data_IF_119638325513
#
_entry.id   IF_119638325513
#
_cell.length_a   1.000
_cell.length_b   1.000
_cell.length_c   1.000
_cell.angle_alpha   90.00
_cell.angle_beta   90.00
_cell.angle_gamma   90.00
#
_symmetry.space_group_name_H-M   'P 1'
#
loop_
_entity.id
_entity.type
_entity.pdbx_description
1 polymer ?
#
# COMPACT_ATOMS: atom_id res chain seq x y z
N UNK A 1 -18.35 -0.59 60.88
CA UNK A 1 -18.27 -0.60 62.34
C UNK A 1 -17.64 -0.30 63.02
N UNK A 2 -18.09 -0.09 64.45
CA UNK A 2 -16.70 -0.07 65.47
C UNK A 2 -16.50 -0.95 65.91
N UNK A 3 -15.97 -0.84 67.12
CA UNK A 3 -15.18 -2.71 67.70
C UNK A 3 -16.34 -3.48 68.42
N UNK A 4 -17.41 -2.95 68.76
CA UNK A 4 -18.51 -4.02 68.78
C UNK A 4 -19.77 -3.82 67.63
N UNK A 5 -18.95 -3.82 66.69
CA UNK A 5 -19.96 -4.25 65.58
C UNK A 5 -21.12 -3.20 64.76
N UNK A 6 -21.45 -2.00 65.93
CA UNK A 6 -22.06 -0.83 65.22
C UNK A 6 -22.06 -0.46 64.39
N UNK A 7 -23.08 0.56 63.78
CA UNK A 7 -22.59 0.96 62.30
C UNK A 7 -22.31 2.26 62.71
N UNK A 8 -21.29 3.09 61.98
CA UNK A 8 -20.37 4.44 62.00
C UNK A 8 -20.73 5.10 61.22
N UNK A 9 -21.55 6.31 60.71
CA UNK A 9 -21.85 7.26 60.20
C UNK A 9 -20.67 8.69 59.90
N UNK A 10 -20.09 9.15 58.71
CA UNK A 10 -19.20 10.46 58.50
C UNK A 10 -17.95 9.62 58.78
N UNK A 11 -18.00 8.32 58.22
CA UNK A 11 -16.43 7.61 58.57
C UNK A 11 -15.81 7.98 56.66
N UNK A 12 -14.91 8.61 56.90
CA UNK A 12 -13.79 8.56 55.88
C UNK A 12 -13.62 7.49 55.09
N UNK A 13 -13.65 6.83 53.92
CA UNK A 13 -13.36 5.94 53.17
C UNK A 13 -12.70 6.29 51.92
N UNK A 14 -11.62 6.14 51.89
CA UNK A 14 -10.73 6.21 50.72
C UNK A 14 -10.45 4.97 50.01
N UNK A 15 -10.91 5.49 48.25
CA UNK A 15 -11.10 4.39 47.14
C UNK A 15 -9.20 4.86 46.39
N UNK A 16 -9.26 3.58 45.38
CA UNK A 16 -8.15 3.57 44.60
C UNK A 16 -8.68 2.34 43.54
N UNK A 17 -8.33 2.71 42.44
CA UNK A 17 -8.47 1.70 41.03
C UNK A 17 -7.35 1.78 40.27
N UNK A 18 -6.97 0.51 39.87
CA UNK A 18 -6.22 0.35 38.87
C UNK A 18 -6.55 0.48 37.27
N UNK A 19 -6.53 0.95 36.31
CA UNK A 19 -6.89 0.91 35.26
C UNK A 19 -8.58 1.14 34.78
N UNK A 20 -8.91 2.15 36.07
CA UNK A 20 -10.08 1.97 36.07
C UNK A 20 -10.37 3.73 36.46
N UNK A 21 -11.53 4.62 36.08
CA UNK A 21 -11.59 5.75 36.72
C UNK A 21 -13.01 5.86 37.47
N UNK A 22 -12.64 6.04 38.66
CA UNK A 22 -13.54 6.12 40.00
C UNK A 22 -14.36 7.53 40.08
N UNK A 23 -15.59 7.91 40.58
CA UNK A 23 -15.75 8.84 40.50
C UNK A 23 -15.53 9.65 41.66
N UNK A 24 -14.70 9.45 42.96
CA UNK A 24 -14.18 10.10 44.03
C UNK A 24 -13.18 9.10 45.04
N UNK A 25 -12.33 9.12 44.90
CA UNK A 25 -11.21 9.01 45.87
C UNK A 25 -11.74 9.13 47.09
N UNK A 26 -12.57 9.49 47.75
CA UNK A 26 -13.09 9.67 49.11
C UNK A 26 -14.08 10.05 49.31
N UNK A 27 -14.91 9.15 50.04
CA UNK A 27 -16.65 9.60 50.10
C UNK A 27 -16.91 9.44 51.83
N UNK A 28 -17.35 9.63 52.66
CA UNK A 28 -18.02 9.64 53.85
C UNK A 28 -18.85 8.64 53.62
N UNK A 29 -19.18 7.58 55.14
CA UNK A 29 -19.99 6.93 54.65
C UNK A 29 -21.48 7.44 55.92
N UNK A 30 -22.43 7.72 54.83
CA UNK A 30 -24.06 7.98 54.93
C UNK A 30 -24.63 7.15 56.09
N UNK A 31 -25.84 7.66 56.44
CA UNK A 31 -26.67 7.34 57.58
C UNK A 31 -27.19 5.29 57.41
N UNK A 32 -26.91 5.09 56.72
CA UNK A 32 -27.29 4.03 56.68
C UNK A 32 -25.46 3.05 56.88
N UNK A 33 -24.56 3.39 56.64
CA UNK A 33 -23.18 3.07 56.70
C UNK A 33 -22.44 2.90 55.88
N UNK A 34 -22.97 3.23 54.48
CA UNK A 34 -22.58 2.86 53.22
C UNK A 34 -21.66 4.38 52.99
N UNK A 35 -19.96 3.85 52.22
CA UNK A 35 -19.21 4.72 51.38
C UNK A 35 -19.83 4.34 49.81
N UNK A 36 -20.16 4.94 48.87
CA UNK A 36 -20.60 4.22 47.49
C UNK A 36 -19.76 5.41 46.29
N UNK A 37 -18.85 4.51 45.47
CA UNK A 37 -18.55 5.29 44.36
C UNK A 37 -18.69 4.65 43.26
N UNK A 38 -18.90 5.58 42.22
CA UNK A 38 -18.73 4.34 40.35
C UNK A 38 -17.35 4.33 39.58
N UNK A 39 -17.41 3.41 39.17
CA UNK A 39 -16.26 2.81 38.90
C UNK A 39 -16.54 2.64 37.23
N UNK A 40 -16.02 3.19 36.26
CA UNK A 40 -16.05 2.88 34.70
C UNK A 40 -14.48 2.71 34.27
N UNK A 41 -14.44 1.71 33.11
CA UNK A 41 -12.99 1.60 32.38
C UNK A 41 -13.34 1.42 31.09
N UNK A 42 -12.22 1.82 30.11
CA UNK A 42 -12.60 1.94 28.80
C UNK A 42 -11.44 0.77 28.01
N UNK A 43 -10.99 -0.07 29.31
CA UNK A 43 -9.99 -1.04 28.45
C UNK A 43 -10.86 -2.39 29.34
N UNK A 44 -11.09 -3.59 28.47
CA UNK A 44 -11.27 -4.84 29.13
C UNK A 44 -10.74 -5.70 29.44
N UNK A 45 -11.06 -6.51 30.57
CA UNK A 45 -10.33 -7.54 31.44
C UNK A 45 -10.61 -6.85 33.17
N UNK A 46 -9.19 -8.00 33.60
CA UNK A 46 -9.67 -7.99 35.37
C UNK A 46 -8.74 -6.57 35.95
N UNK A 47 -10.17 -5.74 36.37
CA UNK A 47 -9.50 -4.48 37.29
C UNK A 47 -9.23 -4.78 38.75
N UNK A 48 -8.40 -3.83 39.22
CA UNK A 48 -8.56 -3.73 40.80
C UNK A 48 -9.08 -2.67 41.48
N UNK A 49 -9.94 -2.77 42.28
CA UNK A 49 -10.32 -1.65 42.98
C UNK A 49 -10.61 -1.86 44.79
N UNK A 50 -10.07 -0.87 45.30
CA UNK A 50 -9.37 -0.67 46.32
C UNK A 50 -9.56 0.33 47.72
N UNK A 51 -10.66 0.02 48.93
CA UNK A 51 -10.96 0.96 49.99
C UNK A 51 -10.24 0.42 51.06
N UNK A 52 -10.24 1.19 51.70
CA UNK A 52 -9.62 1.69 53.43
C UNK A 52 -9.73 2.85 54.35
N UNK A 53 -9.77 2.91 55.33
CA UNK A 53 -10.32 3.68 55.91
C UNK A 53 -8.94 4.70 56.06
N UNK A 54 -9.36 6.26 56.01
CA UNK A 54 -8.70 7.45 55.93
C UNK A 54 -7.80 7.39 56.97
N UNK A 55 -8.09 6.81 58.47
CA UNK A 55 -7.32 6.40 59.19
C UNK A 55 -6.41 5.40 59.26
N UNK A 56 -6.73 4.31 58.88
CA UNK A 56 -6.04 2.83 58.73
C UNK A 56 -5.40 2.92 57.12
N UNK A 57 -4.70 3.45 56.76
CA UNK A 57 -4.45 3.74 54.86
C UNK A 57 -3.91 1.65 55.05
N UNK A 58 -3.41 1.25 55.55
CA UNK A 58 -2.32 -0.03 55.19
C UNK A 58 -3.85 -1.55 55.55
N UNK A 59 -4.56 -1.19 56.32
CA UNK A 59 -5.59 -1.94 56.01
C UNK A 59 -6.50 -1.79 55.47
N UNK A 60 -6.55 -2.56 54.04
CA UNK A 60 -6.81 -1.87 52.63
C UNK A 60 -7.29 -3.57 51.96
N UNK A 61 -9.44 -3.41 51.59
CA UNK A 61 -9.86 -4.00 50.98
C UNK A 61 -9.60 -4.39 49.88
N UNK A 62 -9.86 -5.56 48.93
CA UNK A 62 -9.76 -4.80 47.50
C UNK A 62 -10.76 -6.25 46.65
N UNK A 63 -10.89 -5.97 44.84
CA UNK A 63 -11.93 -6.19 44.72
C UNK A 63 -11.60 -6.35 43.08
N UNK A 64 -12.02 -7.56 42.63
CA UNK A 64 -12.02 -7.60 41.34
C UNK A 64 -12.83 -7.23 40.23
N UNK A 65 -13.29 -6.28 39.54
CA UNK A 65 -14.10 -6.28 38.53
C UNK A 65 -13.62 -6.69 36.88
N UNK A 66 -14.40 -7.57 35.87
CA UNK A 66 -13.95 -8.11 35.06
C UNK A 66 -14.95 -6.64 33.73
N UNK A 67 -14.06 -5.84 33.60
CA UNK A 67 -14.45 -4.81 32.34
C UNK A 67 -14.64 -6.13 30.92
N UNK A 68 -15.49 -5.64 30.64
CA UNK A 68 -16.20 -6.53 29.04
C UNK A 68 -15.99 -5.94 27.90
N UNK A 69 -15.85 -6.33 26.81
CA UNK A 69 -16.18 -5.52 26.13
C UNK A 69 -17.56 -5.02 25.21
N UNK A 70 -17.67 -3.69 25.08
CA UNK A 70 -18.75 -2.96 24.53
C UNK A 70 -19.47 -3.84 22.82
N UNK A 71 -19.96 -4.30 23.09
CA UNK A 71 -20.63 -5.41 21.73
C UNK A 71 -21.14 -4.35 21.33
N UNK A 72 -21.97 -3.29 21.72
CA UNK A 72 -23.14 -2.15 21.62
C UNK A 72 -22.42 -1.35 20.65
N UNK A 73 -21.23 -0.82 20.94
CA UNK A 73 -20.69 0.12 20.09
C UNK A 73 -19.81 -0.80 19.74
N UNK A 74 -19.52 -2.06 18.72
CA UNK A 74 -18.74 -2.78 17.70
C UNK A 74 -18.60 -2.00 16.26
N UNK A 75 -17.94 -1.53 16.04
CA UNK A 75 -17.72 -1.22 14.50
C UNK A 75 -16.65 -1.70 14.12
N UNK A 76 -16.55 -2.09 12.83
CA UNK A 76 -15.61 -2.45 11.27
C UNK A 76 -14.64 -1.18 11.70
N UNK A 77 -13.46 -1.11 12.25
CA UNK A 77 -12.30 -0.30 12.05
C UNK A 77 -11.58 -0.14 10.66
N UNK A 78 -11.16 -1.69 10.34
CA UNK A 78 -10.73 -1.60 9.05
C UNK A 78 -11.04 -3.12 8.35
N UNK A 79 -10.88 -3.19 6.94
CA UNK A 79 -11.11 -4.25 6.26
C UNK A 79 -9.31 -4.71 5.47
N UNK A 80 -8.86 -5.68 5.29
CA UNK A 80 -7.60 -6.13 4.81
C UNK A 80 -8.69 -6.96 3.56
N UNK A 81 -7.78 -6.49 2.62
CA UNK A 81 -7.69 -7.25 1.23
C UNK A 81 -6.84 -7.30 0.78
N UNK A 82 -6.35 -8.23 -0.35
CA UNK A 82 -4.67 -8.14 -1.30
C UNK A 82 -5.00 -6.96 -1.71
N UNK A 83 -3.68 -5.71 -2.02
CA UNK A 83 -3.51 -4.81 -2.83
C UNK A 83 -3.28 -5.05 -4.29
N UNK A 84 -3.65 -3.84 -5.03
CA UNK A 84 -3.93 -4.27 -6.67
C UNK A 84 -4.98 -5.19 -6.67
N UNK A 85 -4.26 -5.89 -8.38
CA UNK A 85 -4.94 -6.69 -8.98
C UNK A 85 -4.72 -8.04 -8.68
N UNK A 86 -5.97 -9.19 -8.30
CA UNK A 86 -5.80 -10.40 -8.19
C UNK A 86 -6.08 -11.39 -9.52
N UNK A 87 -5.74 -12.29 -9.53
CA UNK A 87 -6.48 -13.52 -10.36
C UNK A 87 -7.07 -13.92 -10.37
N UNK A 88 -8.59 -13.97 -11.73
CA UNK A 88 -9.45 -15.06 -11.20
C UNK A 88 -9.08 -16.33 -11.04
N UNK A 89 -9.77 -17.19 -10.40
CA UNK A 89 -9.60 -18.01 -9.61
C UNK A 89 -8.34 -18.72 -8.96
N UNK A 90 -7.92 -17.12 -7.69
CA UNK A 90 -7.42 -16.93 -7.03
C UNK A 90 -7.76 -16.81 -5.81
N UNK A 91 -7.62 -18.00 -4.52
CA UNK A 91 -8.31 -18.02 -3.70
C UNK A 91 -7.04 -16.59 -2.69
N UNK A 92 -8.42 -15.82 -2.11
CA UNK A 92 -7.69 -14.73 -1.37
C UNK A 92 -8.32 -14.55 0.05
N UNK A 93 -7.32 -14.17 0.93
CA UNK A 93 -8.07 -14.18 2.48
C UNK A 93 -8.46 -12.54 2.17
N UNK A 94 -10.13 -12.44 3.17
CA UNK A 94 -10.34 -11.04 3.45
C UNK A 94 -10.63 -10.97 5.14
N UNK A 95 -10.39 -10.42 5.63
CA UNK A 95 -10.23 -9.58 7.26
C UNK A 95 -10.89 -8.60 7.21
N UNK A 96 -11.88 -8.76 8.60
CA UNK A 96 -12.47 -7.46 9.09
C UNK A 96 -12.00 -6.87 10.55
N UNK A 97 -11.57 -6.15 11.19
CA UNK A 97 -11.19 -6.05 12.07
C UNK A 97 -12.63 -5.09 13.13
N UNK A 98 -12.55 -6.25 14.19
CA UNK A 98 -13.87 -5.52 14.77
C UNK A 98 -13.71 -5.12 16.20
N UNK A 99 -13.78 -3.66 16.63
CA UNK A 99 -12.91 -3.07 17.56
C UNK A 99 -14.42 -2.04 18.46
N UNK A 100 -14.68 -2.23 19.94
CA UNK A 100 -15.69 -1.18 20.10
C UNK A 100 -14.94 0.62 20.01
N UNK A 101 -15.97 1.24 20.63
CA UNK A 101 -15.45 2.57 20.53
C UNK A 101 -14.11 2.67 21.24
N UNK A 102 -14.53 2.18 22.04
CA UNK A 102 -12.53 2.48 23.01
C UNK A 102 -11.56 1.67 22.21
N UNK A 103 -11.52 0.77 21.06
CA UNK A 103 -10.50 0.15 20.10
C UNK A 103 -10.24 -1.33 20.93
N UNK A 104 -10.97 -1.75 22.20
CA UNK A 104 -11.27 -2.83 22.33
C UNK A 104 -11.49 -4.07 21.05
N UNK A 105 -10.53 -4.94 21.01
CA UNK A 105 -11.25 -6.00 20.48
C UNK A 105 -12.48 -6.64 20.73
N UNK A 106 -13.68 -6.87 19.73
CA UNK A 106 -14.91 -7.18 19.84
C UNK A 106 -14.87 -9.33 19.36
N UNK A 107 -14.72 -9.90 20.83
CA UNK A 107 -14.48 -11.17 20.04
C UNK A 107 -16.05 -11.87 19.84
N UNK A 108 -15.97 -13.12 19.16
CA UNK A 108 -17.46 -13.61 18.85
C UNK A 108 -18.27 -13.03 18.48
N UNK A 109 -17.69 -11.53 17.78
CA UNK A 109 -19.02 -10.52 16.91
C UNK A 109 -19.00 -11.82 15.46
N UNK A 110 -20.69 -11.82 15.38
CA UNK A 110 -21.09 -12.65 13.74
C UNK A 110 -20.52 -11.20 13.07
N UNK A 111 -19.85 -11.62 12.00
CA UNK A 111 -18.98 -10.94 10.92
C UNK A 111 -19.69 -11.09 9.57
N UNK A 112 -20.46 -10.21 8.78
CA UNK A 112 -21.13 -10.91 7.52
C UNK A 112 -20.57 -10.24 6.00
N UNK A 113 -19.70 -11.53 5.29
CA UNK A 113 -19.15 -10.73 4.25
C UNK A 113 -20.07 -10.78 2.81
N UNK A 114 -19.67 -10.09 2.13
CA UNK A 114 -20.41 -10.05 1.01
C UNK A 114 -19.57 -9.81 -0.20
N UNK A 115 -19.86 -9.62 -1.76
CA UNK A 115 -19.34 -8.84 -3.03
C UNK A 115 -20.62 -8.53 -3.68
N UNK A 116 -20.90 -6.90 -4.08
CA UNK A 116 -21.46 -7.01 -5.28
C UNK A 116 -20.85 -8.15 -6.81
N UNK A 117 -22.13 -8.02 -7.22
CA UNK A 117 -22.01 -9.13 -8.10
C UNK A 117 -21.41 -10.60 -7.47
N UNK A 118 -22.31 -10.84 -6.41
CA UNK A 118 -21.66 -12.54 -5.75
C UNK A 118 -22.23 -13.13 -6.74
N UNK A 119 -23.10 -13.53 -7.14
CA UNK A 119 -22.92 -14.50 -8.53
C UNK A 119 -21.49 -14.77 -9.71
N UNK A 120 -20.38 -13.96 -9.26
CA UNK A 120 -19.05 -14.31 -10.30
C UNK A 120 -18.08 -14.12 -8.66
N UNK A 121 -18.23 -14.45 -7.30
CA UNK A 121 -17.58 -14.18 -6.43
C UNK A 121 -18.28 -15.99 -5.53
N UNK A 122 -16.62 -16.85 -5.66
CA UNK A 122 -16.92 -17.80 -4.43
C UNK A 122 -16.64 -17.00 -2.95
N UNK A 123 -17.69 -17.14 -1.79
CA UNK A 123 -17.15 -16.99 -0.76
C UNK A 123 -16.99 -17.98 0.15
N UNK A 124 -16.30 -18.44 1.10
CA UNK A 124 -16.12 -19.37 1.78
C UNK A 124 -17.12 -19.89 2.64
N UNK A 125 -17.33 -19.15 3.41
CA UNK A 125 -18.33 -19.01 4.37
C UNK A 125 -18.92 -17.44 4.47
N UNK A 126 -19.78 -16.95 4.22
CA UNK A 126 -20.66 -15.82 4.70
C UNK A 126 -20.67 -15.10 5.91
N UNK A 127 -20.74 -15.72 6.76
CA UNK A 127 -20.91 -15.21 8.16
C UNK A 127 -20.00 -15.92 8.97
N UNK A 128 -19.15 -15.39 9.58
CA UNK A 128 -17.89 -16.18 10.80
C UNK A 128 -17.39 -15.13 11.78
N UNK A 129 -17.62 -15.28 12.78
CA UNK A 129 -17.16 -14.78 14.33
C UNK A 129 -15.96 -14.46 14.22
N UNK A 130 -15.90 -13.08 14.56
CA UNK A 130 -14.25 -12.77 15.03
C UNK A 130 -13.52 -13.58 16.02
N UNK A 131 -12.34 -13.57 15.91
CA UNK A 131 -11.45 -14.48 17.63
C UNK A 131 -11.15 -13.51 18.60
N UNK A 132 -10.07 -14.08 19.38
CA UNK A 132 -9.68 -13.36 20.46
C UNK A 132 -9.38 -11.70 20.16
N UNK A 133 -8.65 -11.34 18.96
CA UNK A 133 -8.15 -10.39 18.52
C UNK A 133 -9.07 -9.80 17.89
N UNK A 134 -10.31 -9.58 18.05
CA UNK A 134 -11.25 -9.25 16.92
C UNK A 134 -11.11 -9.52 15.63
N UNK A 135 -10.75 -10.47 14.82
CA UNK A 135 -10.40 -10.64 13.46
C UNK A 135 -11.57 -11.73 13.03
N UNK A 136 -12.42 -11.10 12.21
CA UNK A 136 -12.91 -12.23 11.27
C UNK A 136 -12.56 -12.78 10.38
N UNK A 137 -12.31 -13.54 9.58
CA UNK A 137 -11.21 -13.92 8.07
C UNK A 137 -12.30 -15.04 7.28
N UNK A 138 -12.67 -14.91 5.80
CA UNK A 138 -12.93 -15.62 5.01
C UNK A 138 -12.03 -15.56 4.03
N UNK A 139 -12.17 -16.52 2.92
CA UNK A 139 -11.43 -16.45 1.51
C UNK A 139 -12.94 -16.45 0.39
N UNK A 140 -12.15 -15.87 -0.08
CA UNK A 140 -12.85 -14.86 -1.46
C UNK A 140 -12.60 -15.45 -2.75
N UNK A 141 -13.36 -16.13 -3.89
CA UNK A 141 -12.05 -16.25 -5.00
C UNK A 141 -13.14 -15.80 -6.26
N UNK A 142 -12.79 -14.71 -6.95
CA UNK A 142 -13.17 -14.29 -7.84
C UNK A 142 -13.40 -15.32 -8.89
N UNK A 143 -14.51 -15.36 -9.85
CA UNK A 143 -15.01 -16.36 -10.89
C UNK A 143 -14.78 -15.88 -12.54
N UNK A 144 -14.52 -14.25 -12.57
CA UNK A 144 -14.51 -13.33 -13.70
C UNK A 144 -13.59 -12.59 -13.42
N UNK A 145 -13.22 -11.98 -14.41
CA UNK A 145 -12.24 -10.72 -14.39
C UNK A 145 -13.60 -9.29 -13.73
N UNK A 146 -12.74 -8.58 -13.46
CA UNK A 146 -13.80 -7.07 -13.25
C UNK A 146 -14.15 -6.57 -11.87
N UNK A 147 -14.45 -5.44 -12.02
CA UNK A 147 -14.39 -4.93 -10.21
C UNK A 147 -15.66 -5.41 -9.39
N UNK A 148 -15.03 -5.95 -8.20
CA UNK A 148 -16.27 -6.26 -7.02
C UNK A 148 -16.14 -5.38 -6.04
N UNK A 149 -16.83 -4.82 -5.17
CA UNK A 149 -17.24 -3.86 -4.24
C UNK A 149 -17.03 -5.32 -2.54
N UNK A 150 -16.04 -5.61 -1.93
CA UNK A 150 -16.34 -6.48 -1.26
C UNK A 150 -16.36 -5.77 0.35
N UNK A 151 -17.76 -6.28 1.01
CA UNK A 151 -18.18 -5.84 2.01
C UNK A 151 -18.30 -7.05 3.02
N UNK A 152 -17.89 -6.11 4.29
CA UNK A 152 -18.32 -6.61 5.51
C UNK A 152 -18.78 -5.40 6.38
N UNK A 153 -19.83 -6.67 7.22
CA UNK A 153 -20.92 -6.25 7.70
C UNK A 153 -21.51 -6.74 9.36
N UNK A 154 -21.60 -5.84 10.32
CA UNK A 154 -22.17 -6.41 11.50
C UNK A 154 -23.64 -6.18 11.54
N UNK A 155 -24.57 -6.91 12.61
CA UNK A 155 -26.04 -6.96 12.78
C UNK A 155 -26.71 -5.49 13.38
N UNK A 156 -25.83 -4.56 13.70
CA UNK A 156 -25.93 -3.28 14.39
C UNK A 156 -26.06 -2.61 12.94
N UNK A 157 -25.27 -3.03 11.95
CA UNK A 157 -25.56 -2.03 10.62
C UNK A 157 -24.21 -0.98 10.17
N UNK A 158 -23.16 -1.36 11.51
CA UNK A 158 -22.23 -1.26 11.10
C UNK A 158 -21.17 -1.76 10.06
N UNK A 159 -20.76 -1.45 8.80
CA UNK A 159 -19.99 -1.75 7.54
C UNK A 159 -19.17 -1.21 6.93
N UNK A 160 -17.73 -2.07 6.29
CA UNK A 160 -16.87 -1.35 5.31
C UNK A 160 -16.81 -1.78 4.03
N UNK A 161 -16.30 -1.44 3.36
CA UNK A 161 -16.51 -1.61 1.65
C UNK A 161 -15.07 -1.13 1.61
N UNK A 162 -14.58 -2.03 0.31
CA UNK A 162 -13.34 -1.96 0.09
C UNK A 162 -13.67 -2.49 -1.86
N UNK A 163 -12.73 -1.97 -2.63
CA UNK A 163 -12.70 -2.19 -4.05
C UNK A 163 -11.57 -3.44 -4.18
N UNK A 164 -12.15 -4.89 -5.05
CA UNK A 164 -10.85 -5.50 -5.65
C UNK A 164 -11.21 -5.31 -7.74
N UNK A 165 -10.16 -5.91 -7.64
CA UNK A 165 -9.97 -6.13 -9.02
C UNK A 165 -9.57 -7.06 -9.36
N UNK A 166 -9.97 -7.91 -10.17
CA UNK A 166 -10.19 -9.51 -10.29
C UNK A 166 -9.61 -9.24 -11.95
N UNK A 167 -8.87 -9.91 -12.36
CA UNK A 167 -8.19 -10.04 -13.71
C UNK A 167 -7.88 -11.54 -14.67
N UNK A 168 -7.81 -11.82 -15.64
CA UNK A 168 -8.09 -13.38 -16.43
C UNK A 168 -6.82 -13.00 -16.92
N UNK A 169 -6.40 -11.96 -17.33
CA UNK A 169 -4.54 -11.96 -18.24
C UNK A 169 -3.84 -11.14 -17.29
N UNK A 170 -1.99 -11.55 -17.54
CA UNK A 170 -1.28 -11.31 -17.15
C UNK A 170 0.17 -10.52 -18.52
N UNK A 171 -0.26 -9.06 -18.10
CA UNK A 171 0.80 -8.64 -19.17
C UNK A 171 2.11 -8.19 -18.53
N UNK A 172 3.29 -8.61 -19.41
CA UNK A 172 4.48 -8.72 -18.88
C UNK A 172 5.02 -7.86 -20.24
N UNK A 173 6.57 -6.74 -19.85
CA UNK A 173 6.64 -6.05 -21.34
C UNK A 173 8.46 -6.00 -20.59
N UNK A 174 8.89 -6.26 -22.10
CA UNK A 174 10.69 -6.90 -21.57
C UNK A 174 11.11 -5.40 -22.64
N UNK A 175 12.50 -5.05 -22.87
CA UNK A 175 13.31 -4.40 -23.80
C UNK A 175 14.20 -4.83 -23.62
N UNK A 176 15.02 -4.67 -24.73
CA UNK A 176 16.60 -4.19 -25.04
C UNK A 176 16.47 -2.84 -24.45
N UNK A 177 17.65 -3.29 -22.86
CA UNK A 177 18.25 -1.88 -22.34
C UNK A 177 18.46 -0.80 -22.27
N UNK A 178 19.42 -1.11 -23.77
CA UNK A 178 20.11 0.35 -24.14
C UNK A 178 20.60 0.26 -25.62
N UNK A 179 20.41 1.45 -25.82
CA UNK A 179 20.39 1.59 -27.55
C UNK A 179 21.15 2.86 -27.94
N UNK A 180 21.67 3.34 -28.88
CA UNK A 180 22.47 4.55 -29.54
C UNK A 180 21.43 5.41 -29.96
N UNK A 181 21.63 6.17 -30.08
CA UNK A 181 20.43 7.91 -30.77
C UNK A 181 20.63 7.03 -32.02
N UNK A 182 19.31 6.94 -33.12
CA UNK A 182 19.39 6.72 -34.42
C UNK A 182 19.79 5.39 -34.79
N UNK A 183 20.12 4.31 -33.90
CA UNK A 183 20.32 2.79 -33.76
C UNK A 183 19.27 2.59 -35.00
N UNK A 184 20.06 1.59 -35.89
CA UNK A 184 19.57 1.20 -37.42
C UNK A 184 18.55 0.01 -36.93
N UNK A 185 18.28 -0.72 -35.71
CA UNK A 185 17.56 -1.73 -34.89
C UNK A 185 16.84 -0.91 -33.72
N UNK A 186 16.79 -0.17 -33.42
CA UNK A 186 15.86 0.86 -32.42
C UNK A 186 15.99 -0.48 -31.17
N UNK A 187 15.34 0.12 -30.30
CA UNK A 187 14.92 -1.16 -29.37
C UNK A 187 13.97 -1.85 -29.37
N UNK A 188 13.76 -3.08 -29.30
CA UNK A 188 13.06 -4.09 -28.94
C UNK A 188 12.05 -4.16 -28.16
N UNK A 189 11.01 -3.91 -27.96
CA UNK A 189 10.07 -4.32 -27.09
C UNK A 189 9.15 -5.18 -27.06
N UNK A 190 8.81 -6.25 -26.40
CA UNK A 190 8.05 -7.38 -26.68
C UNK A 190 7.04 -7.58 -25.32
N UNK A 191 5.87 -7.12 -25.07
CA UNK A 191 4.56 -7.08 -24.38
C UNK A 191 3.89 -8.61 -24.81
N UNK A 192 3.95 -9.58 -23.23
CA UNK A 192 3.50 -11.07 -23.90
C UNK A 192 2.30 -11.05 -22.73
N UNK A 193 1.18 -11.17 -23.48
CA UNK A 193 0.02 -11.88 -22.43
C UNK A 193 -0.18 -13.07 -22.76
N UNK A 194 -0.37 -13.58 -21.11
CA UNK A 194 -1.18 -14.68 -20.76
C UNK A 194 -2.07 -14.65 -19.68
N UNK A 195 -2.58 -16.06 -19.91
CA UNK A 195 -4.48 -16.22 -19.41
C UNK A 195 -3.56 -16.24 -18.12
N UNK A 196 -4.49 -16.76 -16.87
CA UNK A 196 -4.45 -16.79 -15.75
C UNK A 196 -3.25 -18.23 -15.07
N UNK A 197 -3.42 -19.31 -16.03
CA UNK A 197 -2.79 -20.70 -16.14
C UNK A 197 -1.78 -20.55 -16.85
N UNK A 198 -0.83 -19.39 -17.32
CA UNK A 198 0.02 -19.02 -18.60
C UNK A 198 -0.07 -18.98 -19.89
N UNK A 199 -1.50 -19.99 -19.95
CA UNK A 199 -1.44 -20.06 -21.53
C UNK A 199 -1.56 -18.67 -22.47
N UNK A 200 -0.85 -18.74 -23.87
CA UNK A 200 -0.59 -17.83 -24.59
C UNK A 200 -1.81 -17.03 -25.00
N UNK A 201 -2.12 -15.78 -25.32
CA UNK A 201 -3.96 -15.24 -25.23
C UNK A 201 -2.93 -14.39 -26.88
N UNK A 202 -3.89 -15.13 -27.98
CA UNK A 202 -3.47 -15.11 -29.29
C UNK A 202 -4.66 -13.58 -29.73
N UNK A 203 -4.24 -12.46 -30.65
CA UNK A 203 -5.37 -11.61 -31.12
C UNK A 203 -5.87 -10.47 -30.49
N UNK A 204 -5.43 -10.58 -29.22
CA UNK A 204 -5.77 -9.57 -28.17
C UNK A 204 -4.86 -7.75 -28.57
N UNK A 205 -5.41 -6.62 -28.83
CA UNK A 205 -4.65 -5.40 -29.07
C UNK A 205 -3.99 -5.40 -27.49
N UNK A 206 -2.78 -4.64 -27.76
CA UNK A 206 -1.82 -4.23 -26.80
C UNK A 206 -1.92 -2.56 -26.99
N UNK A 207 -1.99 -1.71 -26.55
CA UNK A 207 -1.64 -0.25 -26.49
C UNK A 207 -0.29 -0.09 -26.01
N UNK A 208 0.00 0.80 -26.93
CA UNK A 208 2.06 0.91 -26.18
C UNK A 208 1.93 2.56 -26.27
N UNK A 209 2.30 3.24 -25.36
CA UNK A 209 2.48 4.55 -25.30
C UNK A 209 4.28 5.08 -24.98
N UNK A 210 4.87 5.87 -24.82
CA UNK A 210 6.27 6.16 -25.16
C UNK A 210 6.05 7.92 -24.37
N UNK A 211 7.09 8.13 -22.90
CA UNK A 211 6.89 9.23 -22.28
C UNK A 211 8.34 10.06 -22.81
N UNK A 212 8.15 11.36 -22.71
CA UNK A 212 9.12 12.39 -23.80
C UNK A 212 8.81 12.09 -24.90
N UNK A 213 9.34 13.63 -25.77
CA UNK A 213 9.21 14.18 -26.81
C UNK A 213 10.74 13.24 -27.37
N UNK A 214 10.87 12.82 -28.69
CA UNK A 214 12.35 12.52 -29.27
C UNK A 214 12.26 11.15 -29.73
N UNK A 215 11.34 10.68 -29.02
CA UNK A 215 11.28 8.49 -29.37
C UNK A 215 9.65 8.15 -30.21
N UNK A 216 9.66 7.18 -30.36
CA UNK A 216 9.08 6.94 -31.56
C UNK A 216 8.86 5.17 -31.64
N UNK A 217 7.85 5.16 -31.84
CA UNK A 217 7.33 3.44 -31.39
C UNK A 217 6.72 2.94 -32.91
N UNK A 218 7.29 2.10 -33.41
CA UNK A 218 6.98 1.31 -34.81
C UNK A 218 5.39 1.21 -34.71
N UNK A 219 4.41 1.48 -33.54
CA UNK A 219 3.69 0.98 -33.46
C UNK A 219 2.58 1.06 -32.42
N UNK A 220 1.73 2.38 -31.92
CA UNK A 220 0.98 2.51 -30.91
C UNK A 220 -0.30 1.15 -30.16
N UNK A 221 -0.59 0.70 -31.68
CA UNK A 221 -1.43 -1.14 -31.16
C UNK A 221 -1.23 -1.86 -32.08
N UNK A 222 -0.60 -2.85 -31.74
CA UNK A 222 -0.04 -4.57 -31.76
C UNK A 222 -1.17 -5.21 -31.18
N UNK A 223 -1.52 -6.67 -32.22
CA UNK A 223 -1.66 -7.54 -31.82
C UNK A 223 -1.33 -8.67 -31.30
N UNK A 224 -1.53 -9.52 -30.52
CA UNK A 224 -0.78 -10.69 -29.82
C UNK A 224 -0.26 -11.11 -30.71
N UNK A 225 0.63 -11.86 -31.09
CA UNK A 225 0.81 -13.52 -32.02
C UNK A 225 0.46 -14.67 -31.26
N UNK A 226 0.29 -15.96 -31.84
CA UNK A 226 0.15 -17.42 -31.06
C UNK A 226 1.23 -17.51 -30.07
N UNK A 227 1.91 -17.01 -29.64
CA UNK A 227 2.82 -16.62 -28.50
C UNK A 227 2.23 -15.70 -27.54
N UNK A 228 1.07 -15.41 -27.76
CA UNK A 228 0.80 -14.23 -26.76
C UNK A 228 1.39 -13.09 -26.73
N UNK A 229 2.62 -13.10 -28.05
CA UNK A 229 3.77 -11.72 -28.20
C UNK A 229 3.24 -10.51 -28.80
N UNK A 230 3.21 -9.51 -28.47
CA UNK A 230 3.19 -8.03 -28.90
C UNK A 230 4.05 -6.82 -28.98
N UNK A 231 5.48 -7.41 -30.42
CA UNK A 231 6.97 -6.98 -30.61
C UNK A 231 6.58 -5.54 -30.80
N UNK A 232 7.06 -4.51 -30.16
CA UNK A 232 7.21 -3.20 -30.68
C UNK A 232 8.83 -1.96 -30.80
N UNK A 233 8.91 -1.94 -31.55
CA UNK A 233 10.30 -1.16 -31.62
C UNK A 233 10.45 0.39 -30.96
N UNK A 234 11.53 1.16 -30.35
CA UNK A 234 11.69 2.46 -29.98
C UNK A 234 13.03 2.43 -31.18
N UNK A 235 12.44 3.99 -31.29
CA UNK A 235 13.84 4.52 -32.45
C UNK A 235 13.61 6.11 -31.20
N UNK A 236 15.18 6.58 -31.20
CA UNK A 236 15.13 8.02 -31.13
C UNK A 236 16.05 8.96 -31.15
N UNK A 237 15.92 9.75 -31.54
CA UNK A 237 17.19 10.95 -31.98
C UNK A 237 17.74 12.16 -30.70
N UNK A 238 17.37 11.43 -29.59
CA UNK A 238 17.88 12.25 -28.39
C UNK A 238 17.98 11.39 -27.60
N UNK A 239 19.10 11.68 -26.62
CA UNK A 239 19.61 10.83 -25.37
C UNK A 239 18.62 11.39 -24.20
N UNK A 240 18.56 9.86 -23.76
CA UNK A 240 17.16 9.89 -22.44
C UNK A 240 17.30 8.36 -22.03
N UNK A 241 16.26 8.43 -21.32
CA UNK A 241 15.51 7.69 -20.55
C UNK A 241 14.24 7.69 -20.96
N UNK A 242 13.54 6.76 -21.79
CA UNK A 242 12.01 6.17 -21.64
C UNK A 242 11.60 5.55 -21.71
N UNK A 243 10.34 5.81 -20.54
CA UNK A 243 9.23 4.95 -20.10
C UNK A 243 8.58 4.82 -21.29
N UNK A 244 8.52 3.08 -21.66
CA UNK A 244 7.37 2.75 -22.60
C UNK A 244 6.33 2.09 -21.65
N UNK A 245 4.88 2.51 -21.80
CA UNK A 245 4.12 1.55 -21.17
C UNK A 245 3.22 0.36 -22.37
N UNK A 246 3.15 -0.59 -21.61
CA UNK A 246 2.39 -1.44 -22.62
C UNK A 246 0.78 -1.39 -21.44
N UNK A 247 -0.38 -1.74 -22.34
CA UNK A 247 -1.67 -1.67 -21.60
C UNK A 247 -2.78 -2.45 -22.40
N UNK A 248 -3.34 -3.44 -21.74
CA UNK A 248 -4.52 -4.20 -22.41
C UNK A 248 -5.85 -4.19 -21.66
N UNK A 249 -6.64 -4.25 -22.34
CA UNK A 249 -8.03 -4.15 -21.66
C UNK A 249 -9.49 -4.84 -21.90
N UNK A 250 -9.50 -5.83 -20.95
CA UNK A 250 -10.38 -6.63 -21.35
C UNK A 250 -11.32 -7.13 -19.98
N UNK A 251 -12.42 -5.43 -19.98
CA UNK A 251 -12.87 -5.38 -18.59
C UNK A 251 -12.78 -4.26 -17.96
N UNK A 252 -11.34 -4.88 -17.22
CA UNK A 252 -10.48 -4.43 -16.48
C UNK A 252 -9.29 -3.75 -17.36
N UNK A 253 -8.86 -2.68 -16.80
CA UNK A 253 -7.18 -2.48 -17.51
C UNK A 253 -6.04 -2.67 -16.52
N UNK A 254 -4.89 -3.53 -17.24
CA UNK A 254 -3.78 -3.97 -16.61
C UNK A 254 -2.83 -3.46 -17.62
N UNK A 255 -1.50 -3.17 -17.09
CA UNK A 255 -0.07 -2.22 -17.56
C UNK A 255 0.21 -2.48 -17.19
N UNK A 256 1.42 -2.60 -17.78
CA UNK A 256 2.90 -2.77 -17.32
C UNK A 256 3.80 -1.56 -18.37
N UNK A 257 5.08 -1.00 -17.33
CA UNK A 257 6.30 -0.73 -17.77
C UNK A 257 7.48 -1.28 -17.55
N UNK A 258 8.35 -0.60 -18.92
CA UNK A 258 9.63 -0.79 -18.63
C UNK A 258 10.16 0.67 -19.34
N UNK A 259 11.67 0.77 -19.53
CA UNK A 259 12.71 1.86 -19.49
C UNK A 259 13.35 1.21 -20.55
N UNK A 260 14.04 2.28 -21.46
CA UNK A 260 14.73 2.32 -22.02
C UNK A 260 15.59 3.39 -21.79
N UNK A 261 17.22 3.35 -21.76
CA UNK A 261 18.54 4.05 -22.26
C UNK A 261 18.52 4.25 -23.26
N UNK A 262 18.50 5.28 -24.05
CA UNK A 262 19.20 5.74 -25.57
C UNK A 262 20.60 6.76 -25.16
N UNK A 263 21.80 6.48 -25.40
CA UNK A 263 22.95 7.16 -25.42
C UNK A 263 23.15 7.60 -26.70
N UNK A 264 24.50 8.78 -26.87
CA UNK A 264 24.42 9.41 -28.00
C UNK A 264 25.16 8.40 -28.63
N UNK A 265 25.07 8.21 -30.70
CA UNK A 265 25.49 7.22 -31.21
C UNK A 265 26.95 7.78 -31.73
N UNK A 266 28.01 6.95 -30.65
CA UNK A 266 29.92 6.82 -30.69
C UNK A 266 30.18 6.83 -32.31
N UNK A 267 29.24 5.94 -33.58
CA UNK A 267 30.05 6.14 -34.67
C UNK A 267 29.70 7.25 -35.67
N UNK A 268 29.05 8.15 -35.31
CA UNK A 268 28.65 9.87 -35.82
C UNK A 268 29.56 10.54 -35.00
N UNK A 269 29.94 10.41 -34.18
CA UNK A 269 30.96 11.35 -33.30
C UNK A 269 31.81 12.40 -33.59
N UNK A 270 31.61 13.32 -33.57
CA UNK A 270 32.40 14.19 -34.44
C UNK A 270 32.90 16.25 -33.15
N UNK A 271 33.80 16.33 -33.42
CA UNK A 271 33.96 17.42 -32.37
C UNK A 271 32.93 18.89 -32.73
N UNK A 272 31.65 18.98 -32.48
CA UNK A 272 30.94 19.85 -32.73
C UNK A 272 31.59 21.83 -32.08
N UNK A 273 32.66 22.05 -31.32
CA UNK A 273 33.27 22.93 -30.89
C UNK A 273 34.80 23.08 -30.38
N UNK A 274 35.54 23.71 -30.58
CA UNK A 274 36.71 23.54 -29.96
C UNK A 274 36.72 25.45 -29.75
N UNK A 275 37.04 25.47 -28.06
CA UNK A 275 37.67 26.95 -27.67
C UNK A 275 38.66 27.10 -27.29
N UNK A 276 39.32 28.12 -26.57
CA UNK A 276 40.45 28.36 -26.25
C UNK A 276 39.81 29.64 -25.74
N UNK A 277 39.82 29.40 -23.71
CA UNK A 277 39.55 30.66 -22.72
C UNK A 277 40.64 30.97 -22.00
N UNK A 278 41.44 32.02 -22.07
CA UNK A 278 41.01 33.35 -22.86
C UNK A 278 41.84 32.73 -24.24
N UNK A 279 41.69 33.27 -25.23
CA UNK A 279 41.47 33.37 -26.98
C UNK A 279 42.59 34.26 -27.09
N UNK A 280 43.40 35.04 -25.93
CA UNK A 280 44.93 35.36 -26.03
C UNK A 280 45.45 35.26 -24.83
N UNK A 281 46.97 34.63 -25.06
CA UNK A 281 47.35 34.77 -24.07
C UNK A 281 49.40 35.69 -23.86
N UNK A 282 49.82 36.10 -23.10
CA UNK A 282 51.05 36.66 -23.10
C UNK A 282 52.02 35.50 -23.44
N UNK A 283 53.13 35.76 -23.98
CA UNK A 283 54.09 34.32 -24.51
C UNK A 283 55.42 34.83 -22.83
N UNK A 284 54.81 34.73 -21.86
CA UNK A 284 55.92 34.67 -20.85
C UNK A 284 56.01 33.30 -19.90
N UNK A 285 55.44 32.08 -20.69
CA UNK A 285 55.23 30.87 -20.27
C UNK A 285 54.68 30.64 -19.21
N UNK A 286 54.08 31.17 -18.51
CA UNK A 286 53.34 31.30 -17.35
C UNK A 286 51.81 31.55 -17.97
N UNK A 287 51.06 31.83 -18.69
CA UNK A 287 49.93 32.41 -18.86
C UNK A 287 49.44 31.43 -19.57
N UNK A 288 48.15 30.78 -19.02
CA UNK A 288 47.45 29.66 -19.78
C UNK A 288 46.11 29.70 -20.54
N UNK A 289 45.92 28.86 -21.51
CA UNK A 289 44.44 29.23 -21.87
C UNK A 289 43.98 27.64 -22.19
N UNK A 290 42.81 27.48 -21.28
CA UNK A 290 42.43 26.48 -21.49
C UNK A 290 41.49 25.79 -23.17
N UNK A 291 41.73 24.50 -23.62
CA UNK A 291 41.48 24.56 -24.52
C UNK A 291 40.20 23.79 -24.33
N UNK A 292 39.15 23.89 -24.94
CA UNK A 292 38.09 23.02 -24.80
C UNK A 292 37.09 22.84 -25.86
N UNK A 293 37.28 21.04 -25.81
CA UNK A 293 36.52 20.28 -27.03
C UNK A 293 35.16 19.70 -26.50
N UNK A 294 33.95 19.96 -27.42
CA UNK A 294 32.55 19.68 -27.28
C UNK A 294 32.50 18.16 -28.35
N UNK A 295 32.08 17.30 -27.48
CA UNK A 295 31.42 15.87 -29.12
C UNK A 295 30.13 16.01 -28.89
N UNK A 296 29.83 15.83 -29.68
CA UNK A 296 28.69 15.30 -30.34
C UNK A 296 28.05 14.11 -31.59
N UNK A 297 27.35 13.56 -31.39
CA UNK A 297 26.75 12.93 -32.59
C UNK A 297 26.35 13.99 -33.58
N UNK A 298 25.81 13.01 -34.52
CA UNK A 298 25.32 13.11 -36.17
C UNK A 298 23.84 13.87 -35.72
N UNK A 299 23.66 13.91 -34.49
CA UNK A 299 22.11 14.33 -34.19
C UNK A 299 22.03 15.78 -33.18
N UNK A 300 23.44 16.06 -32.57
CA UNK A 300 23.38 17.00 -31.75
C UNK A 300 23.30 16.64 -30.34
N UNK A 301 23.60 15.31 -30.07
CA UNK A 301 23.63 15.15 -28.67
C UNK A 301 25.26 14.63 -28.11
N UNK A 302 25.05 15.48 -27.19
CA UNK A 302 26.46 15.35 -26.27
C UNK A 302 26.98 14.10 -26.18
N UNK A 303 28.07 13.70 -26.48
CA UNK A 303 28.82 11.65 -26.08
C UNK A 303 30.04 12.62 -24.77
N UNK A 304 29.44 11.51 -23.76
CA UNK A 304 30.21 11.01 -22.64
C UNK A 304 31.26 9.98 -22.85
N UNK A 305 32.57 9.89 -22.26
CA UNK A 305 33.47 8.82 -22.09
C UNK A 305 34.09 8.57 -23.94
N UNK A 306 34.29 9.46 -24.68
CA UNK A 306 35.37 9.25 -25.85
C UNK A 306 36.63 10.59 -25.49
N UNK A 307 37.79 9.73 -26.25
CA UNK A 307 38.68 10.08 -25.69
C UNK A 307 38.67 11.06 -27.43
N UNK A 308 39.05 12.60 -26.54
CA UNK A 308 39.49 13.81 -27.66
C UNK A 308 41.57 13.53 -27.89
N UNK A 309 41.76 13.53 -28.67
CA UNK A 309 43.27 13.83 -29.00
C UNK A 309 43.19 15.03 -29.36
N UNK A 310 44.79 15.94 -28.37
CA UNK A 310 44.91 17.58 -29.26
C UNK A 310 46.33 17.25 -29.86
N UNK A 311 46.43 17.85 -30.93
CA UNK A 311 47.69 17.72 -31.67
C UNK A 311 48.59 19.21 -31.55
N UNK A 312 49.68 19.66 -31.92
CA UNK A 312 50.08 20.89 -31.81
C UNK A 312 50.56 20.92 -33.49
#
# INVERSE_FOLDING_TARGET
TDANGNPVEGIKVNFRGTSVTISSTSVETDDQVFAEILVTSTEVGLKTVSASLADKPTEVISRLLNAKVDVISATITSQEIPEGQVMVAQDIAVKAHVNDQFGNPVTHQPATFSAAQSSQMIISQNTVSTNTQGVAEVTMTPERNGSYTVKASLANGASLEKQLEAIDEKLTLTSSPLIGVNAPKGATLTATLTSANGTPVEGQVINFSVTLEGATLSGGKVRTNSSGQAPVVLTSNKVGTYTVTASFHNGVTIQTQTTVKVTGNSSTAHVASFIADPSTIAATNSDLSTLKATVEDGCGNLIEGLTVYFAL
#
